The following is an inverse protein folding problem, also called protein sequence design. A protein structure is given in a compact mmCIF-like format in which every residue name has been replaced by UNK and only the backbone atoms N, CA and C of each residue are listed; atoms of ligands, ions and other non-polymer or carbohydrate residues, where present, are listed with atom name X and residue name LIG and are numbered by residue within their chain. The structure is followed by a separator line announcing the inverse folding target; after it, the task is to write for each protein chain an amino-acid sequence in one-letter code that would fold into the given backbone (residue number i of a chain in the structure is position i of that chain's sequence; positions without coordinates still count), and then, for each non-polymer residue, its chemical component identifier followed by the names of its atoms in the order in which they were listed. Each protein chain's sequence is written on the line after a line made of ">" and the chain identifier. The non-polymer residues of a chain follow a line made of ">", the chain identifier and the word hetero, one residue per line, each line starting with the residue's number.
data_IF_204854345000
#
_entry.id   IF_204854345000
#
_cell.length_a   1.000
_cell.length_b   1.000
_cell.length_c   1.000
_cell.angle_alpha   90.00
_cell.angle_beta   90.00
_cell.angle_gamma   90.00
#
_symmetry.space_group_name_H-M   'P 1'
#
loop_
_entity.id
_entity.type
_entity.pdbx_description
1 polymer ?
#
# COMPACT_ATOMS: atom_id res chain seq x y z
N UNK A 1 -8.97 2.28 -8.03
CA UNK A 1 -9.39 0.63 -8.50
C UNK A 1 -8.56 0.39 -9.58
N UNK A 2 -7.35 -0.88 -9.64
CA UNK A 2 -7.35 -0.97 -10.33
C UNK A 2 -7.69 -2.00 -11.01
N UNK A 3 -7.24 -2.32 -12.46
CA UNK A 3 -8.76 -3.48 -13.21
C UNK A 3 -8.30 -4.94 -12.60
N UNK A 4 -9.42 -5.53 -11.83
CA UNK A 4 -8.92 -6.92 -11.82
C UNK A 4 -9.62 -7.41 -12.99
N UNK A 5 -7.99 -7.68 -13.46
CA UNK A 5 -8.45 -8.41 -15.05
C UNK A 5 -8.20 -10.23 -15.10
N UNK A 6 -8.71 -10.56 -13.75
CA UNK A 6 -9.27 -12.30 -13.61
C UNK A 6 -11.04 -12.51 -14.01
N UNK A 7 -10.90 -13.49 -14.49
CA UNK A 7 -12.06 -13.70 -14.95
C UNK A 7 -13.00 -14.31 -13.46
N UNK A 8 -12.57 -13.95 -12.38
CA UNK A 8 -13.07 -14.18 -10.97
C UNK A 8 -13.51 -13.21 -10.46
N UNK A 9 -13.94 -11.90 -10.88
CA UNK A 9 -14.23 -10.51 -10.54
C UNK A 9 -14.93 -10.96 -11.63
N UNK A 10 -16.61 -10.39 -11.25
CA UNK A 10 -18.05 -10.39 -12.03
C UNK A 10 -18.00 -8.89 -11.91
N UNK A 11 -16.99 -8.05 -12.28
CA UNK A 11 -17.47 -6.62 -12.83
C UNK A 11 -18.92 -6.45 -13.82
N UNK A 12 -19.87 -5.42 -13.56
CA UNK A 12 -21.06 -5.11 -14.71
C UNK A 12 -20.51 -4.62 -15.58
N UNK A 13 -19.10 -4.08 -15.25
CA UNK A 13 -18.93 -3.09 -16.38
C UNK A 13 -17.17 -3.34 -16.13
N UNK A 14 -16.45 -3.29 -17.02
CA UNK A 14 -14.99 -3.42 -17.23
C UNK A 14 -14.58 -1.86 -17.54
N UNK A 15 -13.55 -0.99 -16.63
CA UNK A 15 -12.47 -0.11 -17.29
C UNK A 15 -11.64 -0.93 -18.42
N UNK A 16 -11.31 0.01 -19.22
CA UNK A 16 -10.33 0.27 -20.22
C UNK A 16 -9.45 0.72 -19.69
N UNK A 17 -7.93 0.57 -20.67
CA UNK A 17 -6.77 1.47 -20.24
C UNK A 17 -6.96 2.77 -20.29
N UNK A 18 -7.69 3.09 -21.30
CA UNK A 18 -7.64 4.67 -21.90
C UNK A 18 -9.05 5.12 -20.78
N UNK A 19 -10.15 4.61 -19.97
CA UNK A 19 -10.70 4.93 -19.00
C UNK A 19 -9.91 5.42 -18.17
N UNK A 20 -8.62 4.66 -17.27
CA UNK A 20 -7.43 4.70 -16.76
C UNK A 20 -6.75 6.18 -16.82
N UNK A 21 -6.16 6.09 -17.98
CA UNK A 21 -5.53 6.95 -18.45
C UNK A 21 -6.30 7.97 -18.59
N UNK A 22 -7.57 8.59 -18.94
CA UNK A 22 -8.36 9.45 -18.66
C UNK A 22 -7.93 9.92 -17.59
N UNK A 23 -8.59 8.87 -16.34
CA UNK A 23 -8.76 9.24 -14.99
C UNK A 23 -7.39 9.85 -14.47
N UNK A 24 -6.14 9.78 -15.05
CA UNK A 24 -5.42 10.59 -14.43
C UNK A 24 -5.32 12.08 -15.41
N UNK A 25 -5.77 11.95 -15.98
CA UNK A 25 -6.09 13.54 -16.42
C UNK A 25 -6.36 14.31 -14.99
N UNK A 26 -7.04 14.04 -14.37
CA UNK A 26 -8.08 14.98 -13.30
C UNK A 26 -7.06 15.33 -12.35
N UNK A 27 -7.38 16.58 -11.80
CA UNK A 27 -6.73 17.34 -11.00
C UNK A 27 -6.96 16.28 -9.29
N UNK A 28 -7.87 15.88 -8.94
CA UNK A 28 -8.29 14.84 -8.03
C UNK A 28 -7.34 13.45 -7.79
N UNK A 29 -6.65 12.73 -8.81
CA UNK A 29 -6.67 11.93 -8.77
C UNK A 29 -4.90 12.31 -8.66
N UNK A 30 -4.57 11.63 -7.31
CA UNK A 30 -3.09 11.83 -6.40
C UNK A 30 -2.55 10.20 -6.90
N UNK A 31 -2.80 9.24 -7.27
CA UNK A 31 -2.39 7.99 -7.23
C UNK A 31 -2.55 6.69 -8.13
N UNK A 32 -2.17 5.83 -8.84
CA UNK A 32 -2.89 4.51 -9.04
C UNK A 32 -2.29 4.11 -7.60
N UNK A 33 -3.85 3.47 -7.08
CA UNK A 33 -3.76 2.56 -6.25
C UNK A 33 -3.74 0.55 -6.99
N UNK A 34 -2.53 -0.15 -6.11
CA UNK A 34 -2.85 -1.47 -6.30
C UNK A 34 -2.83 -2.42 -7.93
N UNK A 35 -1.42 -1.83 -8.71
CA UNK A 35 -1.26 -2.81 -9.72
C UNK A 35 -1.21 -4.19 -9.49
N UNK A 36 -1.76 -4.74 -9.86
CA UNK A 36 -1.69 -6.63 -9.49
C UNK A 36 0.38 -6.43 -10.11
N UNK A 37 0.59 -7.60 -9.28
CA UNK A 37 2.04 -7.37 -9.26
C UNK A 37 2.56 -8.61 -10.67
N UNK A 38 1.27 -9.41 -11.04
CA UNK A 38 1.48 -10.47 -12.16
C UNK A 38 1.68 -10.19 -13.08
N UNK A 39 0.86 -8.92 -13.97
CA UNK A 39 0.31 -7.89 -14.73
C UNK A 39 2.06 -7.55 -15.05
N UNK A 40 2.35 -6.46 -14.31
CA UNK A 40 3.28 -5.70 -13.78
C UNK A 40 4.87 -6.78 -14.07
N UNK A 41 5.14 -7.33 -13.56
CA UNK A 41 6.39 -8.37 -13.61
C UNK A 41 6.25 -8.83 -14.68
N UNK A 42 5.36 -9.78 -15.63
CA UNK A 42 4.75 -10.09 -16.84
C UNK A 42 5.15 -8.91 -18.27
N UNK A 43 5.36 -7.80 -17.56
CA UNK A 43 5.69 -6.50 -18.59
C UNK A 43 4.63 -6.26 -19.42
N UNK A 44 3.39 -6.44 -18.62
CA UNK A 44 1.80 -6.22 -19.76
C UNK A 44 2.04 -5.02 -20.01
N UNK A 45 1.58 -4.69 -21.42
CA UNK A 45 1.79 -3.29 -22.08
C UNK A 45 1.08 -2.22 -21.40
N UNK A 46 -0.07 -2.67 -21.21
CA UNK A 46 -0.98 -1.69 -20.75
C UNK A 46 -1.10 -1.26 -19.61
N UNK A 47 -0.30 -2.54 -18.10
CA UNK A 47 0.30 -2.23 -16.97
C UNK A 47 1.17 -0.95 -16.88
N UNK A 48 2.08 -1.53 -17.83
CA UNK A 48 2.96 -0.37 -17.74
C UNK A 48 3.10 0.94 -18.09
N UNK A 49 2.25 0.80 -19.38
CA UNK A 49 1.67 2.55 -19.63
C UNK A 49 1.03 2.87 -18.63
N UNK A 50 0.10 2.67 -18.17
CA UNK A 50 -0.75 3.06 -17.01
C UNK A 50 0.37 3.92 -15.90
N UNK A 51 1.49 2.70 -15.74
CA UNK A 51 2.34 3.32 -14.43
C UNK A 51 3.42 4.49 -14.99
N UNK A 52 3.74 4.20 -15.94
CA UNK A 52 4.33 4.89 -16.63
C UNK A 52 3.55 6.12 -16.90
N UNK A 53 2.75 6.43 -17.55
CA UNK A 53 1.79 7.67 -17.35
C UNK A 53 1.12 8.43 -16.03
N UNK A 54 1.06 7.71 -14.71
CA UNK A 54 1.05 8.06 -14.14
C UNK A 54 2.31 8.72 -13.24
N UNK A 55 3.50 8.28 -13.19
CA UNK A 55 4.60 8.47 -12.84
C UNK A 55 4.85 9.76 -14.01
N UNK A 56 5.33 9.55 -15.18
CA UNK A 56 5.42 11.27 -16.05
C UNK A 56 4.40 12.52 -15.31
N UNK A 57 3.29 12.35 -14.92
CA UNK A 57 2.20 12.71 -14.18
C UNK A 57 2.59 13.77 -12.75
N UNK A 58 3.47 12.62 -12.31
CA UNK A 58 4.07 13.38 -10.61
C UNK A 58 3.03 12.77 -9.90
N UNK A 59 2.09 11.76 -10.70
CA UNK A 59 1.46 10.79 -9.58
C UNK A 59 1.85 10.16 -8.81
N UNK A 60 1.81 9.62 -7.78
CA UNK A 60 2.05 8.16 -6.85
C UNK A 60 1.63 6.69 -7.48
N UNK A 61 2.84 6.08 -6.97
CA UNK A 61 2.81 4.37 -7.84
C UNK A 61 2.79 3.69 -6.18
N UNK A 62 1.40 3.60 -5.37
CA UNK A 62 0.95 2.54 -4.62
C UNK A 62 1.29 1.10 -5.00
N UNK A 63 1.84 0.41 -4.12
CA UNK A 63 2.18 -0.83 -5.09
C UNK A 63 0.95 -2.32 -4.18
N UNK A 64 1.29 -3.25 -4.73
CA UNK A 64 0.52 -4.31 -3.85
C UNK A 64 1.54 -5.61 -4.18
N UNK A 65 2.37 -5.83 -2.90
CA UNK A 65 3.10 -7.19 -3.70
C UNK A 65 3.28 -7.84 -2.07
N UNK A 66 2.51 -8.78 -2.05
CA UNK A 66 2.39 -9.85 -1.00
C UNK A 66 3.24 -10.72 -0.93
N UNK A 67 4.01 -11.10 -0.18
CA UNK A 67 4.98 -12.22 -0.35
C UNK A 67 5.64 -12.41 -1.30
N UNK A 68 5.96 -11.18 -1.86
CA UNK A 68 7.04 -11.34 -2.93
C UNK A 68 8.27 -11.88 -3.21
N UNK A 69 8.88 -12.95 -3.24
CA UNK A 69 10.34 -13.63 -3.57
C UNK A 69 11.70 -12.22 -3.67
N UNK A 70 12.33 -12.52 -3.04
CA UNK A 70 13.20 -10.83 -3.07
C UNK A 70 14.08 -10.87 -3.97
N UNK A 71 14.37 -11.50 -4.92
CA UNK A 71 14.75 -11.26 -6.26
C UNK A 71 13.58 -10.81 -7.12
N UNK A 72 12.25 -11.24 -6.94
CA UNK A 72 10.81 -10.90 -7.52
C UNK A 72 10.34 -9.46 -7.33
N UNK A 73 10.71 -9.07 -6.02
CA UNK A 73 10.51 -7.64 -5.06
C UNK A 73 11.49 -6.94 -5.55
N UNK A 74 12.72 -7.12 -5.89
CA UNK A 74 13.88 -6.03 -6.47
C UNK A 74 12.99 -6.12 -7.69
N UNK A 75 12.83 -6.83 -8.81
CA UNK A 75 11.96 -6.69 -9.94
C UNK A 75 11.13 -5.49 -10.03
N UNK A 76 9.93 -5.61 -9.27
CA UNK A 76 8.90 -5.11 -8.69
C UNK A 76 9.37 -3.12 -7.79
N UNK A 77 10.02 -3.55 -7.24
CA UNK A 77 10.60 -1.99 -7.14
C UNK A 77 11.08 -1.30 -7.86
N UNK A 78 11.87 -1.71 -9.01
CA UNK A 78 12.38 -1.27 -10.06
C UNK A 78 11.48 -0.93 -10.95
N UNK A 79 10.14 -1.16 -10.66
CA UNK A 79 8.94 -0.16 -11.89
C UNK A 79 8.32 1.04 -11.10
N UNK A 80 9.22 1.35 -9.53
CA UNK A 80 8.91 2.76 -9.22
C UNK A 80 7.49 2.20 -8.57
N UNK A 81 7.32 1.46 -7.94
CA UNK A 81 6.19 1.33 -6.54
C UNK A 81 7.02 1.88 -5.18
N UNK A 82 6.58 2.85 -4.69
CA UNK A 82 6.60 3.82 -3.97
C UNK A 82 6.57 3.66 -2.28
N UNK A 83 5.34 2.64 -2.19
CA UNK A 83 4.59 1.91 -1.01
C UNK A 83 4.02 0.85 -1.07
N UNK A 84 3.74 0.17 -0.18
CA UNK A 84 2.73 -1.31 -0.31
C UNK A 84 2.24 -1.46 1.20
N UNK A 85 1.22 -2.42 1.19
CA UNK A 85 0.08 -2.02 2.39
C UNK A 85 0.09 -3.46 2.78
N UNK A 86 0.85 -4.78 2.08
CA UNK A 86 0.50 -6.17 1.98
C UNK A 86 1.60 -7.35 2.94
N UNK A 87 2.53 -6.54 3.76
CA UNK A 87 3.39 -7.17 4.60
C UNK A 87 2.59 -7.56 5.92
N UNK A 88 2.54 -8.58 6.13
CA UNK A 88 2.15 -9.82 7.15
C UNK A 88 3.68 -9.73 8.01
N UNK A 89 4.55 -10.08 7.97
CA UNK A 89 5.56 -9.94 8.29
C UNK A 89 7.00 -8.96 8.59
N UNK A 90 7.18 -9.07 9.71
CA UNK A 90 8.66 -7.88 9.97
C UNK A 90 9.64 -8.81 8.70
N UNK A 91 9.88 -9.43 8.57
CA UNK A 91 11.06 -10.07 7.40
C UNK A 91 10.87 -9.31 5.59
N UNK A 92 9.39 -9.14 5.76
CA UNK A 92 9.03 -8.85 4.42
C UNK A 92 8.45 -7.51 4.33
N UNK A 93 8.48 -6.82 5.30
CA UNK A 93 8.49 -5.26 5.47
C UNK A 93 9.77 -4.88 5.22
N UNK A 94 10.64 -5.32 6.35
CA UNK A 94 11.99 -5.13 6.23
C UNK A 94 12.71 -5.29 4.84
N UNK A 95 12.59 -6.48 3.72
CA UNK A 95 12.99 -6.31 2.49
C UNK A 95 12.41 -5.25 1.59
N UNK A 96 11.29 -5.39 1.97
CA UNK A 96 10.31 -3.91 1.42
C UNK A 96 10.96 -2.44 1.36
N UNK A 97 11.48 -2.12 2.86
CA UNK A 97 11.88 -0.77 3.52
C UNK A 97 13.34 -1.06 2.72
N UNK A 98 13.92 -1.81 2.56
CA UNK A 98 15.37 -2.11 1.82
C UNK A 98 15.89 -1.80 0.69
N UNK A 99 14.33 -1.81 -0.40
CA UNK A 99 14.17 -1.25 -1.51
C UNK A 99 13.62 -0.03 -1.65
N UNK A 100 13.66 0.60 -0.97
CA UNK A 100 12.45 2.01 -0.86
C UNK A 100 11.45 2.07 -0.69
N UNK A 101 10.99 1.04 -1.20
CA UNK A 101 9.53 0.62 -0.55
C UNK A 101 8.35 0.99 0.72
N UNK A 102 8.04 1.85 0.43
CA UNK A 102 7.96 2.67 2.20
C UNK A 102 6.41 1.18 2.29
N UNK A 103 6.61 0.98 3.69
CA UNK A 103 5.63 -0.12 4.55
C UNK A 103 4.14 0.78 4.87
N UNK A 104 2.98 0.83 4.76
CA UNK A 104 1.52 0.74 5.38
C UNK A 104 1.47 -0.35 6.23
N UNK A 105 1.56 -0.16 7.38
CA UNK A 105 0.65 -1.00 8.07
C UNK A 105 -0.74 -1.11 8.54
N UNK A 106 -1.34 -1.76 8.11
CA UNK A 106 -2.65 -2.22 7.59
C UNK A 106 -3.06 -2.78 8.74
N UNK A 107 -4.25 -2.26 9.69
CA UNK A 107 -5.54 -2.52 10.62
C UNK A 107 -7.08 -2.70 10.27
N UNK A 108 -7.01 -3.34 9.15
CA UNK A 108 -8.38 -3.75 8.68
C UNK A 108 -9.53 -4.58 9.35
N UNK A 109 -10.52 -4.51 8.93
CA UNK A 109 -11.10 -5.50 9.57
C UNK A 109 -11.26 -6.98 9.44
N UNK A 110 -10.43 -7.20 8.18
CA UNK A 110 -10.31 -8.43 7.78
C UNK A 110 -8.68 -8.56 7.62
N UNK A 111 -7.69 -7.74 7.82
CA UNK A 111 -6.29 -7.87 7.74
C UNK A 111 -5.79 -6.74 9.01
N UNK A 112 -5.41 -7.66 10.03
CA UNK A 112 -5.00 -6.93 11.39
C UNK A 112 -3.43 -7.15 11.44
N UNK A 113 -2.96 -6.64 10.30
CA UNK A 113 -1.59 -7.25 10.11
C UNK A 113 -0.34 -6.55 11.12
N UNK A 114 -1.26 -5.64 11.64
CA UNK A 114 -0.03 -4.04 11.77
C UNK A 114 0.81 -4.77 13.08
N UNK A 115 0.48 -5.63 14.46
CA UNK A 115 1.28 -5.93 15.44
C UNK A 115 2.51 -6.32 15.19
N UNK A 116 2.92 -7.57 13.96
CA UNK A 116 4.10 -7.42 13.67
C UNK A 116 5.14 -6.64 13.02
N UNK A 117 4.17 -5.67 12.17
CA UNK A 117 5.13 -4.43 11.87
C UNK A 117 5.33 -3.32 13.07
N UNK A 118 4.69 -3.08 13.73
CA UNK A 118 4.51 -2.55 14.56
C UNK A 118 6.29 -2.65 16.02
N UNK A 119 6.16 -4.14 15.88
CA UNK A 119 7.79 -4.73 16.73
C UNK A 119 9.23 -4.24 15.81
N UNK A 120 8.66 -4.39 14.31
CA UNK A 120 9.90 -3.46 13.27
C UNK A 120 9.99 -2.27 13.85
N UNK A 121 8.88 -1.50 13.79
CA UNK A 121 9.21 0.00 13.90
C UNK A 121 9.62 0.19 15.33
N UNK A 122 9.64 -0.24 16.36
CA UNK A 122 10.11 -0.06 17.52
C UNK A 122 11.65 -0.56 17.57
N UNK A 123 12.07 -1.53 16.89
CA UNK A 123 13.79 -2.27 16.96
C UNK A 123 14.10 -1.35 15.98
N UNK A 124 13.35 -0.90 15.08
CA UNK A 124 14.24 -0.36 14.04
C UNK A 124 13.79 1.67 14.01
N UNK A 125 13.91 2.35 14.34
CA UNK A 125 12.74 4.04 14.81
C UNK A 125 13.84 4.51 13.71
N UNK A 126 14.65 4.30 13.22
CA UNK A 126 15.08 4.87 11.69
C UNK A 126 13.95 4.97 10.41
N UNK A 127 14.06 3.55 10.84
CA UNK A 127 13.21 2.92 9.41
C UNK A 127 11.59 3.25 9.58
N UNK A 128 10.82 3.86 10.87
CA UNK A 128 9.93 4.08 10.95
C UNK A 128 9.18 5.33 10.11
N UNK A 129 10.74 6.31 10.02
CA UNK A 129 10.25 7.73 8.94
C UNK A 129 9.62 7.09 7.80
N UNK A 130 9.57 5.73 7.42
CA UNK A 130 9.38 5.35 6.15
C UNK A 130 8.07 3.93 6.25
N UNK A 131 7.82 3.83 6.96
CA UNK A 131 6.65 3.57 7.68
C UNK A 131 5.33 4.27 8.07
N UNK A 132 3.74 4.06 7.63
CA UNK A 132 2.71 4.36 7.73
C UNK A 132 1.68 3.55 8.73
N UNK A 133 0.56 4.05 9.14
CA UNK A 133 -0.22 2.77 9.67
C UNK A 133 -1.61 3.87 8.83
N UNK A 134 -2.11 2.77 8.24
CA UNK A 134 -3.21 3.06 7.64
C UNK A 134 -4.33 2.08 8.45
N UNK A 135 -5.77 2.33 7.92
CA UNK A 135 -6.80 1.44 8.16
C UNK A 135 -7.60 -0.04 6.92
N UNK A 136 -6.49 0.34 5.59
CA UNK A 136 -7.04 -0.43 5.05
C UNK A 136 -8.65 -0.80 4.78
N UNK A 137 -8.99 -2.23 4.65
CA UNK A 137 -11.10 -2.29 4.58
C UNK A 137 -11.36 -2.24 6.07
N UNK A 138 -12.49 -1.70 6.28
CA UNK A 138 -13.48 -1.57 7.50
C UNK A 138 -14.36 -1.71 7.33
N UNK A 139 -14.80 -2.95 7.83
CA UNK A 139 -16.10 -3.38 8.26
C UNK A 139 -17.24 -1.97 8.97
N UNK A 140 -18.71 -1.48 8.32
CA UNK A 140 -19.60 -0.83 8.91
C UNK A 140 -19.36 -0.56 10.32
N UNK A 141 -19.45 -1.78 10.74
CA UNK A 141 -19.73 -2.13 12.44
C UNK A 141 -18.49 -1.78 13.14
N UNK A 142 -17.10 -1.98 12.41
CA UNK A 142 -16.15 -1.58 13.52
C UNK A 142 -15.59 -0.28 13.32
N UNK A 143 -16.48 0.15 12.06
CA UNK A 143 -16.24 1.74 11.92
C UNK A 143 -16.72 2.43 12.80
N UNK A 144 -18.11 2.13 13.39
CA UNK A 144 -19.43 2.48 14.48
C UNK A 144 -18.72 2.82 15.63
N UNK A 145 -17.91 1.48 15.71
CA UNK A 145 -17.96 0.96 17.39
C UNK A 145 -16.40 1.05 17.69
N UNK A 146 -15.34 1.10 16.79
CA UNK A 146 -13.96 1.25 16.75
C UNK A 146 -13.75 2.23 16.58
N UNK A 147 -14.25 3.37 15.51
CA UNK A 147 -13.72 4.15 14.97
C UNK A 147 -12.48 3.87 13.21
N UNK A 148 -12.02 4.69 12.93
CA UNK A 148 -10.90 4.73 11.93
C UNK A 148 -9.81 4.43 11.74
N UNK A 149 -9.19 5.60 11.48
CA UNK A 149 -7.45 5.85 11.83
C UNK A 149 -6.84 6.36 13.19
N UNK A 150 -7.95 6.81 14.08
CA UNK A 150 -7.83 7.17 15.12
C UNK A 150 -7.83 5.35 16.16
N UNK A 151 -8.76 4.71 16.01
CA UNK A 151 -8.22 3.35 16.34
C UNK A 151 -7.01 2.65 16.13
N UNK A 152 -6.39 2.75 14.61
CA UNK A 152 -5.69 2.59 14.33
C UNK A 152 -4.27 2.96 15.16
N UNK A 153 -4.13 4.08 15.30
CA UNK A 153 -3.07 5.32 16.14
C UNK A 153 -3.34 4.49 17.48
N UNK A 154 -4.55 4.17 18.04
CA UNK A 154 -4.96 3.94 19.69
C UNK A 154 -4.04 2.82 19.56
N UNK A 155 -4.40 1.52 19.00
CA UNK A 155 -3.99 0.14 18.76
C UNK A 155 -2.52 0.02 18.70
N UNK A 156 -1.43 0.53 17.48
CA UNK A 156 -0.26 0.82 17.39
C UNK A 156 0.39 1.26 18.91
N UNK A 157 -0.18 2.43 19.68
CA UNK A 157 0.57 2.87 20.57
C UNK A 157 0.03 1.79 22.03
N UNK A 158 -1.14 0.74 21.82
CA UNK A 158 -1.70 0.02 22.55
C UNK A 158 -0.11 -1.21 22.21
N UNK A 159 0.18 -1.37 20.92
CA UNK A 159 1.42 -2.21 21.08
C UNK A 159 2.68 -1.75 21.61
N UNK A 160 2.70 -0.30 21.98
CA UNK A 160 4.58 -0.18 22.77
C UNK A 160 4.78 1.00 21.60
N UNK A 161 4.23 1.84 20.23
CA UNK A 161 4.55 2.21 19.76
C UNK A 161 4.48 3.59 20.22
N UNK A 162 5.74 4.77 20.13
CA UNK A 162 5.66 5.87 20.75
C UNK A 162 4.58 6.80 20.03
N UNK A 163 4.06 7.27 20.80
CA UNK A 163 2.70 8.20 20.52
C UNK A 163 3.02 9.32 19.50
N UNK A 164 4.64 10.15 19.46
CA UNK A 164 5.07 10.83 18.69
C UNK A 164 5.33 10.46 17.43
N UNK A 165 5.66 8.88 17.36
CA UNK A 165 5.91 8.35 16.65
C UNK A 165 4.88 7.69 15.49
N UNK A 166 3.62 7.80 16.22
CA UNK A 166 2.20 7.01 15.68
C UNK A 166 1.80 8.14 15.40
N UNK A 167 1.58 9.32 16.02
CA UNK A 167 0.95 10.80 15.10
C UNK A 167 1.92 10.89 13.54
N UNK A 168 3.22 10.81 13.37
CA UNK A 168 4.16 10.99 12.03
C UNK A 168 3.94 9.65 11.71
N UNK A 169 3.40 8.73 11.49
CA UNK A 169 2.97 7.91 10.67
C UNK A 169 1.33 7.71 9.82
N UNK A 170 0.59 8.79 10.34
CA UNK A 170 -0.16 9.19 10.29
C UNK A 170 -0.86 10.46 9.34
N UNK A 171 0.35 11.30 9.29
CA UNK A 171 0.51 12.45 9.12
C UNK A 171 1.54 12.79 7.89
N UNK A 172 2.94 13.06 8.99
CA UNK A 172 4.02 13.49 8.01
C UNK A 172 4.51 12.29 7.28
N UNK A 173 4.11 11.00 7.34
CA UNK A 173 5.18 10.11 7.00
C UNK A 173 4.11 9.44 4.92
N UNK A 174 2.87 9.88 6.07
CA UNK A 174 1.62 9.75 4.47
C UNK A 174 1.65 10.59 3.24
#
# INVERSE_FOLDING_TARGET
>A
HWLVLNDLASPTQKMDVEDLLDMLKWPETVAINEPPPGPVLAKDPDALRVIAKAMDSGKIYSGHAPKLPDKILQSYASTGASSDHESTESGEAWSKLTYGIKVMMRQGSASPDMEELVKLAIKHPAASRHMMLVADEIDPVDLTERGHIDATVKRAIELGLDPIVAYQMVTLNA
#
